data_IF_153807808854
#
_entry.id   IF_153807808854
#
_cell.length_a   1.000
_cell.length_b   1.000
_cell.length_c   1.000
_cell.angle_alpha   90.00
_cell.angle_beta   90.00
_cell.angle_gamma   90.00
#
_symmetry.space_group_name_H-M   'P 1'
#
loop_
_entity.id
_entity.type
_entity.pdbx_description
1 polymer ?
#
# COMPACT_ATOMS: atom_id res chain seq x y z
N UNK A 1 -44.50 17.12 5.93
CA UNK A 1 -43.98 16.20 7.38
C UNK A 1 -42.96 15.22 6.99
N UNK A 2 -42.26 15.47 8.05
CA UNK A 2 -40.89 14.62 7.97
C UNK A 2 -41.10 13.14 8.07
N UNK A 3 -40.46 12.06 7.28
CA UNK A 3 -40.63 10.81 7.54
C UNK A 3 -40.59 10.12 8.83
N UNK A 4 -39.12 10.81 9.50
CA UNK A 4 -38.64 10.79 10.76
C UNK A 4 -39.84 11.16 11.61
N UNK A 5 -41.00 11.96 11.34
CA UNK A 5 -42.22 12.24 12.27
C UNK A 5 -43.16 11.22 12.26
N UNK A 6 -43.44 9.91 11.18
CA UNK A 6 -44.62 9.38 11.02
C UNK A 6 -44.38 8.27 11.95
N UNK A 7 -44.84 8.09 13.16
CA UNK A 7 -44.35 6.94 13.82
C UNK A 7 -45.15 5.28 13.04
N UNK A 8 -45.79 5.01 12.37
CA UNK A 8 -46.12 4.29 11.43
C UNK A 8 -45.38 3.59 10.18
N UNK A 9 -44.67 2.41 10.21
CA UNK A 9 -43.54 1.86 9.76
C UNK A 9 -44.14 1.67 8.08
N UNK A 10 -45.36 1.32 7.93
CA UNK A 10 -45.59 1.03 6.41
C UNK A 10 -45.76 3.15 5.66
N UNK A 11 -46.26 3.71 6.27
CA UNK A 11 -46.47 5.12 5.93
C UNK A 11 -45.26 6.00 6.12
N UNK A 12 -44.59 5.41 6.95
CA UNK A 12 -43.05 6.22 6.76
C UNK A 12 -42.31 5.92 5.49
N UNK A 13 -42.19 4.47 5.29
CA UNK A 13 -41.63 4.10 4.32
C UNK A 13 -41.84 4.05 2.75
N UNK A 14 -43.45 4.75 2.83
CA UNK A 14 -43.96 5.17 1.61
C UNK A 14 -43.60 6.36 1.38
N UNK A 15 -43.70 7.17 2.03
CA UNK A 15 -43.34 8.65 2.31
C UNK A 15 -41.53 8.83 1.97
N UNK A 16 -41.17 7.82 2.45
CA UNK A 16 -39.38 7.91 2.42
C UNK A 16 -39.16 7.88 0.87
N UNK A 17 -39.80 6.66 0.08
CA UNK A 17 -39.35 6.46 -1.21
C UNK A 17 -39.98 7.07 -2.05
N UNK A 18 -41.53 8.03 -1.63
CA UNK A 18 -41.84 9.08 -2.60
C UNK A 18 -40.75 10.11 -2.74
N UNK A 19 -40.29 10.25 -1.59
CA UNK A 19 -39.48 11.51 -1.46
C UNK A 19 -38.08 11.23 -1.98
N UNK A 20 -37.34 9.72 -1.55
CA UNK A 20 -36.11 9.67 -2.68
C UNK A 20 -36.28 9.81 -4.02
N UNK A 21 -37.51 9.23 -4.29
CA UNK A 21 -37.57 9.27 -6.37
C UNK A 21 -38.26 10.72 -6.29
N UNK A 22 -38.47 11.82 -5.74
CA UNK A 22 -38.44 13.35 -6.20
C UNK A 22 -37.15 13.60 -5.82
N UNK A 23 -36.22 13.64 -4.97
CA UNK A 23 -35.08 13.87 -4.59
C UNK A 23 -34.07 13.66 -6.18
N UNK A 24 -34.49 12.32 -6.62
CA UNK A 24 -33.71 12.03 -7.96
C UNK A 24 -33.22 12.10 -8.92
N UNK A 25 -35.04 12.41 -9.31
CA UNK A 25 -35.70 13.00 -10.29
C UNK A 25 -35.20 14.81 -10.34
N UNK A 26 -35.34 15.09 -9.30
CA UNK A 26 -35.07 16.74 -9.13
C UNK A 26 -33.18 17.04 -9.29
N UNK A 27 -32.78 16.25 -8.82
CA UNK A 27 -31.23 15.69 -9.32
C UNK A 27 -30.85 15.31 -10.43
N UNK A 28 -31.59 14.76 -11.35
CA UNK A 28 -31.58 14.52 -12.85
C UNK A 28 -31.59 15.72 -13.60
N UNK A 29 -32.70 16.92 -13.09
CA UNK A 29 -33.30 17.83 -13.69
C UNK A 29 -31.89 19.15 -13.73
N UNK A 30 -31.59 19.14 -12.54
CA UNK A 30 -30.51 20.11 -12.12
C UNK A 30 -28.97 19.85 -12.73
N UNK A 31 -29.13 18.57 -12.89
CA UNK A 31 -28.00 18.15 -13.75
C UNK A 31 -27.79 18.39 -15.31
N UNK A 32 -29.20 18.39 -16.21
CA UNK A 32 -29.46 18.48 -17.16
C UNK A 32 -29.40 19.90 -17.79
N UNK A 33 -29.81 20.92 -16.90
CA UNK A 33 -30.06 22.25 -16.87
C UNK A 33 -29.08 22.75 -16.63
N UNK A 34 -27.63 22.40 -15.54
CA UNK A 34 -26.34 22.44 -15.52
C UNK A 34 -25.31 22.11 -17.05
N UNK A 35 -25.35 21.22 -17.18
CA UNK A 35 -25.00 20.36 -17.92
C UNK A 35 -25.31 21.39 -19.89
N UNK A 36 -26.47 21.67 -19.80
CA UNK A 36 -26.97 22.72 -21.18
C UNK A 36 -26.50 24.21 -20.60
N UNK A 37 -26.43 24.61 -19.70
CA UNK A 37 -25.76 25.94 -19.29
C UNK A 37 -24.25 26.24 -19.59
N UNK A 38 -23.29 24.65 -18.97
CA UNK A 38 -22.15 24.49 -19.47
C UNK A 38 -21.96 24.46 -20.79
N UNK A 39 -22.51 23.89 -21.79
CA UNK A 39 -22.62 23.81 -23.19
C UNK A 39 -22.83 25.17 -23.86
N UNK A 40 -24.06 25.97 -23.02
CA UNK A 40 -24.06 27.46 -23.87
C UNK A 40 -22.81 28.63 -23.51
N UNK A 41 -21.98 28.39 -21.93
CA UNK A 41 -21.20 29.43 -22.11
C UNK A 41 -20.06 28.54 -23.05
N UNK A 42 -20.32 27.63 -22.75
CA UNK A 42 -18.86 27.21 -23.92
C UNK A 42 -19.16 27.90 -25.63
N UNK A 43 -20.12 27.44 -26.20
CA UNK A 43 -20.74 28.46 -27.21
C UNK A 43 -20.44 29.68 -27.37
N UNK A 44 -20.29 30.45 -26.38
CA UNK A 44 -20.40 32.18 -26.22
C UNK A 44 -19.15 32.32 -25.64
N UNK A 45 -17.78 31.56 -25.47
CA UNK A 45 -16.64 32.13 -25.27
C UNK A 45 -16.43 32.10 -23.98
N UNK A 46 -17.48 32.24 -23.29
CA UNK A 46 -17.59 32.02 -21.36
C UNK A 46 -16.53 31.14 -21.05
N UNK A 47 -16.01 31.50 -19.62
CA UNK A 47 -15.54 30.08 -18.87
C UNK A 47 -16.77 29.85 -18.41
N UNK A 48 -16.82 28.73 -18.47
CA UNK A 48 -17.64 27.99 -17.69
C UNK A 48 -17.48 27.91 -15.95
N UNK A 49 -18.75 27.91 -15.20
CA UNK A 49 -18.48 27.84 -13.45
C UNK A 49 -17.78 26.98 -13.47
N UNK A 50 -16.41 26.46 -12.63
CA UNK A 50 -15.99 26.20 -11.82
C UNK A 50 -16.22 24.91 -11.16
N UNK A 51 -15.99 23.94 -11.27
CA UNK A 51 -16.71 22.64 -10.79
C UNK A 51 -15.70 22.24 -9.06
N UNK A 52 -17.37 22.58 -8.50
CA UNK A 52 -16.94 21.87 -6.90
C UNK A 52 -15.91 20.88 -6.78
N UNK A 53 -14.78 20.56 -6.43
CA UNK A 53 -14.18 19.51 -6.29
C UNK A 53 -14.88 18.67 -5.08
N UNK A 54 -15.13 17.30 -5.43
CA UNK A 54 -15.19 16.30 -4.48
C UNK A 54 -14.63 16.70 -2.94
N UNK A 55 -15.18 16.70 -2.07
CA UNK A 55 -13.97 16.42 -0.61
C UNK A 55 -14.12 14.31 -0.04
N UNK A 56 -13.11 14.37 -0.77
CA UNK A 56 -12.15 13.09 -0.64
C UNK A 56 -11.42 12.56 0.70
N UNK A 57 -11.43 11.54 0.84
CA UNK A 57 -10.22 11.47 2.63
C UNK A 57 -8.88 12.27 1.90
N UNK A 58 -8.40 12.10 0.85
CA UNK A 58 -6.83 12.44 0.29
C UNK A 58 -7.41 13.89 0.60
N UNK A 59 -7.82 14.52 0.10
CA UNK A 59 -8.30 16.06 -0.34
C UNK A 59 -8.20 17.05 1.29
N UNK A 60 -9.34 15.93 2.29
CA UNK A 60 -9.50 16.44 3.35
C UNK A 60 -8.39 15.98 4.53
N UNK A 61 -7.17 15.17 4.59
CA UNK A 61 -6.03 15.10 4.90
C UNK A 61 -5.22 16.31 5.90
N UNK A 62 -5.67 16.26 7.22
CA UNK A 62 -4.54 16.58 8.34
C UNK A 62 -3.23 16.92 7.29
N UNK A 63 -2.60 18.39 7.47
CA UNK A 63 -1.20 18.41 7.04
C UNK A 63 -0.19 17.90 8.23
N UNK A 64 0.45 17.42 7.82
CA UNK A 64 1.36 16.76 8.74
C UNK A 64 2.52 16.79 9.06
N UNK A 65 3.90 17.44 9.91
CA UNK A 65 4.82 18.13 10.05
C UNK A 65 5.77 17.09 9.38
N UNK A 66 5.53 15.90 9.90
CA UNK A 66 6.89 15.17 9.42
C UNK A 66 6.89 14.62 7.97
N UNK A 67 5.99 15.48 6.99
CA UNK A 67 5.76 15.23 5.84
C UNK A 67 6.83 15.94 4.81
N UNK A 68 7.93 15.19 3.99
CA UNK A 68 8.99 15.25 3.16
C UNK A 68 8.83 16.68 2.57
N UNK A 69 9.67 17.37 2.67
CA UNK A 69 9.68 18.64 1.68
C UNK A 69 10.78 18.64 0.71
N UNK A 70 10.73 18.85 -0.63
CA UNK A 70 11.29 18.58 -1.37
C UNK A 70 12.79 19.99 -1.18
N UNK A 71 12.71 20.52 -0.98
CA UNK A 71 13.85 21.46 -0.79
C UNK A 71 14.38 21.97 0.51
N UNK A 72 13.87 20.24 1.82
CA UNK A 72 14.43 20.37 2.98
C UNK A 72 15.59 20.35 3.02
N UNK A 73 16.67 21.25 3.52
CA UNK A 73 18.13 20.65 4.04
C UNK A 73 18.62 19.87 5.14
N UNK A 74 17.78 20.10 5.80
CA UNK A 74 18.22 18.86 7.65
C UNK A 74 17.86 17.23 6.94
N UNK A 75 16.46 17.15 6.24
CA UNK A 75 16.45 15.49 5.83
C UNK A 75 17.66 15.10 4.74
N UNK A 76 18.48 15.98 3.29
CA UNK A 76 19.29 15.68 2.85
C UNK A 76 20.63 15.15 3.79
N UNK A 77 20.66 15.75 5.13
CA UNK A 77 21.73 15.48 5.85
C UNK A 77 21.88 14.46 6.78
N UNK A 78 20.39 14.34 7.10
CA UNK A 78 19.87 13.26 7.92
C UNK A 78 20.15 12.12 6.88
N UNK A 79 19.64 12.04 5.86
CA UNK A 79 19.93 10.99 4.66
C UNK A 79 21.90 10.58 4.33
N UNK A 80 22.46 11.72 4.35
CA UNK A 80 23.31 11.23 3.42
C UNK A 80 24.22 11.04 5.26
N UNK A 81 24.15 10.95 6.06
CA UNK A 81 24.45 10.04 7.37
C UNK A 81 23.86 9.22 8.25
N UNK A 82 22.72 8.80 7.50
CA UNK A 82 22.52 7.27 7.98
C UNK A 82 22.95 6.06 7.57
N UNK A 83 22.51 5.05 8.08
CA UNK A 83 23.51 3.20 8.25
C UNK A 83 23.11 3.28 6.08
N UNK A 84 21.46 3.53 5.89
CA UNK A 84 21.81 2.99 4.78
C UNK A 84 22.38 3.81 3.31
N UNK A 85 23.36 4.94 3.90
CA UNK A 85 23.67 5.76 2.70
C UNK A 85 24.28 5.63 1.65
N UNK A 86 25.56 4.73 2.52
CA UNK A 86 26.28 3.90 1.28
C UNK A 86 25.64 2.81 0.29
N UNK A 87 24.81 2.50 0.57
CA UNK A 87 23.78 1.67 0.08
C UNK A 87 22.53 2.44 -1.11
N UNK A 88 22.05 3.73 -0.40
CA UNK A 88 21.46 4.21 -1.33
C UNK A 88 22.37 5.15 -2.52
N UNK A 89 23.71 4.79 -2.29
CA UNK A 89 24.81 5.93 -2.94
C UNK A 89 25.18 5.17 -3.67
N UNK A 90 24.55 3.63 -3.71
CA UNK A 90 25.47 2.79 -4.73
C UNK A 90 27.02 2.87 -4.71
N UNK A 91 27.42 3.24 -3.26
CA UNK A 91 29.03 2.35 -2.93
C UNK A 91 29.40 1.18 -2.32
N UNK A 92 28.38 0.53 -2.10
CA UNK A 92 27.96 -0.96 -1.58
C UNK A 92 26.81 -1.53 -2.28
N UNK A 93 26.92 -2.56 -3.00
CA UNK A 93 26.25 -3.73 -3.46
C UNK A 93 25.26 -4.41 -2.78
N UNK A 94 23.70 -4.00 -2.56
CA UNK A 94 23.35 -4.72 -1.21
C UNK A 94 23.59 -6.26 -1.55
N UNK A 95 23.44 -6.72 -0.76
CA UNK A 95 23.69 -8.42 -0.21
C UNK A 95 22.20 -8.79 0.25
N UNK A 96 21.61 -9.37 -0.15
CA UNK A 96 20.39 -9.72 1.24
C UNK A 96 20.67 -10.93 1.09
N UNK A 97 20.13 -11.49 2.24
CA UNK A 97 19.63 -13.39 2.93
C UNK A 97 18.67 -13.10 2.84
N UNK A 98 17.84 -13.68 2.32
CA UNK A 98 16.02 -14.39 2.37
C UNK A 98 16.33 -16.20 3.43
N UNK A 99 14.93 -15.95 4.33
CA UNK A 99 15.04 -17.07 4.88
C UNK A 99 13.54 -16.82 5.38
N UNK A 100 13.26 -18.08 5.54
CA UNK A 100 11.92 -18.86 6.45
C UNK A 100 11.66 -18.62 7.86
N UNK A 101 10.45 -18.49 8.44
CA UNK A 101 10.67 -19.41 10.17
C UNK A 101 11.09 -20.80 10.20
N UNK A 102 11.38 -20.72 11.14
CA UNK A 102 11.83 -22.16 11.61
C UNK A 102 11.00 -23.46 11.27
N UNK A 103 9.36 -23.25 11.40
CA UNK A 103 8.55 -23.95 10.82
C UNK A 103 7.91 -23.49 9.65
N UNK A 104 8.09 -23.69 8.95
CA UNK A 104 7.89 -22.63 7.36
C UNK A 104 6.51 -23.94 6.75
N UNK A 105 5.51 -22.86 6.15
CA UNK A 105 4.54 -23.82 5.58
C UNK A 105 5.37 -24.21 4.18
N UNK A 106 4.52 -24.59 2.80
CA UNK A 106 5.01 -24.76 1.60
C UNK A 106 5.19 -23.78 1.08
N UNK A 107 3.91 -22.58 1.25
CA UNK A 107 4.12 -21.37 0.59
C UNK A 107 5.04 -20.51 1.09
N UNK A 108 5.76 -20.25 1.94
CA UNK A 108 6.43 -19.75 2.41
C UNK A 108 7.73 -19.66 1.70
N UNK A 109 8.33 -20.37 1.07
CA UNK A 109 9.66 -20.83 0.52
C UNK A 109 8.89 -20.43 -1.43
N UNK A 110 7.79 -20.13 -1.86
CA UNK A 110 6.93 -20.39 -2.94
C UNK A 110 6.85 -18.60 -3.01
N UNK A 111 6.26 -18.24 -1.95
CA UNK A 111 6.71 -16.69 -1.97
C UNK A 111 7.91 -15.97 -2.02
N UNK A 112 9.03 -17.05 -1.48
CA UNK A 112 10.40 -16.41 -1.61
C UNK A 112 10.72 -16.63 -2.68
N UNK A 113 10.38 -17.41 -3.47
CA UNK A 113 10.83 -17.74 -5.37
C UNK A 113 10.66 -16.77 -6.01
N UNK A 114 9.10 -15.86 -5.60
CA UNK A 114 9.10 -14.95 -6.03
C UNK A 114 9.48 -13.37 -5.59
N UNK A 115 9.76 -13.29 -4.29
CA UNK A 115 10.87 -11.93 -3.88
C UNK A 115 12.33 -12.37 -4.31
N UNK A 116 12.89 -13.61 -4.93
CA UNK A 116 14.35 -13.72 -5.19
C UNK A 116 14.32 -12.92 -6.79
N UNK A 117 13.01 -13.39 -7.43
CA UNK A 117 13.26 -12.06 -8.48
C UNK A 117 12.87 -10.97 -8.84
N UNK A 118 12.31 -10.47 -7.52
CA UNK A 118 11.78 -8.83 -7.56
C UNK A 118 13.65 -8.07 -6.76
N UNK A 119 14.01 -9.09 -5.61
CA UNK A 119 15.05 -8.12 -4.94
C UNK A 119 16.45 -8.83 -6.01
N UNK A 120 17.31 -7.82 -6.38
CA UNK A 120 18.45 -7.86 -6.94
C UNK A 120 19.58 -8.53 -6.17
N UNK A 121 20.78 -9.16 -6.25
CA UNK A 121 21.50 -9.97 -5.32
C UNK A 121 20.75 -10.55 -3.94
N UNK A 122 19.76 -11.02 -3.90
CA UNK A 122 19.15 -12.06 -3.45
C UNK A 122 19.47 -13.27 -3.29
N UNK A 123 19.84 -14.36 -1.81
CA UNK A 123 19.98 -15.68 -1.97
C UNK A 123 19.09 -15.56 -0.50
N UNK A 124 18.49 -17.06 -1.17
CA UNK A 124 17.65 -17.96 -0.41
C UNK A 124 18.35 -18.84 0.45
N UNK A 125 18.42 -19.20 1.83
CA UNK A 125 18.69 -20.28 2.68
C UNK A 125 17.66 -20.77 3.51
N UNK A 126 17.36 -22.14 3.05
CA UNK A 126 16.32 -22.88 4.03
C UNK A 126 17.32 -22.56 5.55
N UNK A 127 15.97 -22.22 6.53
CA UNK A 127 16.86 -21.78 8.02
C UNK A 127 16.92 -23.08 8.45
N UNK A 128 16.06 -24.22 8.37
CA UNK A 128 15.97 -25.58 9.31
C UNK A 128 15.77 -25.58 10.86
N UNK A 129 17.03 -26.06 11.68
CA UNK A 129 16.92 -25.69 13.29
C UNK A 129 17.73 -24.13 13.48
N UNK A 130 18.09 -23.40 12.77
CA UNK A 130 19.01 -22.83 13.04
C UNK A 130 18.20 -21.38 14.14
N UNK A 131 18.76 -21.08 14.84
CA UNK A 131 18.14 -19.31 15.64
C UNK A 131 18.54 -18.39 14.97
N UNK A 132 17.59 -17.91 14.94
CA UNK A 132 17.77 -16.50 14.42
C UNK A 132 19.18 -15.15 14.61
N UNK A 133 19.47 -15.63 16.05
CA UNK A 133 20.96 -15.15 16.38
C UNK A 133 21.80 -15.78 15.57
N UNK A 134 22.15 -17.32 15.24
CA UNK A 134 23.11 -17.75 14.31
C UNK A 134 22.85 -17.36 13.34
N UNK A 135 21.92 -17.46 12.44
CA UNK A 135 21.59 -16.60 11.49
C UNK A 135 22.32 -14.95 10.70
N UNK A 136 21.79 -14.45 12.20
CA UNK A 136 22.53 -13.33 12.00
C UNK A 136 24.26 -13.35 12.35
N UNK A 137 24.79 -13.77 13.26
CA UNK A 137 26.05 -13.75 12.89
C UNK A 137 26.61 -14.26 11.60
N UNK A 138 26.17 -15.42 11.37
CA UNK A 138 26.53 -16.23 9.54
C UNK A 138 26.24 -14.96 8.75
N UNK A 139 25.20 -14.41 8.91
CA UNK A 139 24.63 -13.24 7.72
C UNK A 139 26.06 -11.97 7.86
N UNK A 140 26.45 -11.96 9.19
CA UNK A 140 27.09 -10.44 9.29
C UNK A 140 28.51 -11.25 8.70
N UNK A 141 29.18 -12.32 9.18
CA UNK A 141 30.86 -12.77 8.48
C UNK A 141 30.97 -12.82 7.01
N UNK A 142 29.51 -12.93 6.50
CA UNK A 142 29.52 -13.19 4.97
C UNK A 142 29.11 -11.82 3.99
N UNK A 143 29.21 -10.49 5.20
CA UNK A 143 29.11 -9.46 4.47
C UNK A 143 27.38 -9.02 4.05
N UNK A 144 27.00 -9.66 4.59
CA UNK A 144 25.45 -9.63 4.17
C UNK A 144 24.83 -8.03 4.80
N UNK A 145 24.43 -7.05 3.10
CA UNK A 145 23.82 -5.75 4.06
C UNK A 145 22.07 -6.02 4.55
N UNK A 146 21.37 -7.13 4.34
CA UNK A 146 20.14 -7.17 4.66
C UNK A 146 19.78 -8.45 5.27
N UNK A 147 19.08 -8.75 6.06
CA UNK A 147 18.39 -10.73 6.27
C UNK A 147 16.75 -10.01 6.43
N UNK A 148 16.78 -10.77 5.08
CA UNK A 148 14.80 -10.69 5.40
C UNK A 148 14.47 -12.39 5.89
N UNK A 149 13.12 -12.47 7.28
CA UNK A 149 12.76 -13.78 7.33
C UNK A 149 10.96 -13.38 6.89
N UNK A 150 10.97 -14.59 6.02
CA UNK A 150 9.72 -14.41 5.82
C UNK A 150 8.58 -15.49 7.08
N UNK A 151 7.98 -14.68 7.84
CA UNK A 151 7.23 -15.69 8.86
C UNK A 151 5.80 -15.53 8.54
N UNK A 152 5.59 -17.31 8.30
CA UNK A 152 4.33 -18.10 8.22
C UNK A 152 3.53 -18.19 9.46
N UNK A 153 2.41 -18.19 9.27
CA UNK A 153 1.37 -18.40 10.54
C UNK A 153 -0.10 -19.48 9.87
N UNK A 154 -0.62 -20.14 10.34
CA UNK A 154 -1.41 -20.83 9.85
C UNK A 154 -1.43 -21.30 8.71
N UNK A 155 -0.10 -21.74 8.05
CA UNK A 155 0.32 -21.69 6.72
C UNK A 155 0.28 -21.27 5.59
N UNK A 156 0.62 -19.95 6.31
CA UNK A 156 0.33 -19.09 5.00
C UNK A 156 1.14 -17.77 5.29
N UNK A 157 1.94 -16.92 4.83
CA UNK A 157 3.22 -16.04 5.05
C UNK A 157 2.00 -14.72 5.75
N UNK A 158 2.44 -14.62 6.62
CA UNK A 158 1.37 -13.41 7.30
C UNK A 158 2.30 -12.08 7.46
N UNK A 159 3.70 -12.48 7.59
CA UNK A 159 4.18 -11.23 8.18
C UNK A 159 6.23 -11.07 7.53
N UNK A 160 6.57 -10.17 6.93
CA UNK A 160 7.65 -9.90 6.96
C UNK A 160 8.48 -9.32 7.63
N UNK A 161 10.04 -9.79 8.44
CA UNK A 161 11.12 -8.72 9.04
C UNK A 161 12.09 -8.49 8.19
N UNK A 162 12.63 -7.38 8.10
CA UNK A 162 13.70 -6.87 7.30
C UNK A 162 13.98 -6.55 8.37
N UNK A 163 15.84 -7.27 8.20
CA UNK A 163 17.21 -6.53 9.32
C UNK A 163 18.22 -5.99 8.51
N UNK A 164 18.17 -4.62 8.88
CA UNK A 164 20.02 -4.21 8.48
C UNK A 164 20.91 -4.75 8.85
N UNK A 165 22.26 -5.11 8.15
CA UNK A 165 22.72 -5.75 9.25
C UNK A 165 24.20 -4.67 8.65
N UNK A 166 25.22 -4.90 9.59
CA UNK A 166 25.77 -5.36 11.04
C UNK A 166 24.60 -5.03 12.19
N UNK A 167 24.50 -3.57 12.32
CA UNK A 167 23.99 -3.14 13.61
C UNK A 167 22.82 -2.03 13.08
N UNK A 168 22.17 -2.18 12.23
CA UNK A 168 20.90 -1.52 11.37
C UNK A 168 19.76 -1.85 12.14
N UNK A 169 18.51 -1.18 11.33
CA UNK A 169 17.23 -0.67 12.14
C UNK A 169 16.51 -2.33 11.75
N UNK A 170 15.32 -2.74 12.51
CA UNK A 170 14.44 -3.84 12.28
C UNK A 170 13.35 -3.05 11.91
N UNK A 171 12.47 -3.43 10.52
CA UNK A 171 11.28 -3.42 10.25
C UNK A 171 10.40 -4.59 10.30
N UNK A 172 9.57 -4.70 10.85
CA UNK A 172 8.11 -5.31 10.67
C UNK A 172 7.00 -5.25 9.98
N UNK A 173 6.84 -6.20 8.94
CA UNK A 173 5.46 -5.45 8.05
C UNK A 173 4.64 -6.58 8.14
N UNK A 174 3.36 -6.46 8.32
CA UNK A 174 2.14 -7.19 8.43
C UNK A 174 1.79 -7.58 6.94
N UNK A 175 2.11 -8.89 6.60
CA UNK A 175 1.18 -9.51 4.86
C UNK A 175 -0.25 -9.47 5.53
N UNK A 176 -0.72 -8.66 3.99
CA UNK A 176 -2.49 -8.63 4.45
C UNK A 176 -2.69 -9.14 2.89
N UNK A 177 -3.63 -10.23 2.97
CA UNK A 177 -4.11 -10.86 1.54
C UNK A 177 -3.47 -11.22 0.73
N UNK A 178 -2.24 -12.29 1.04
CA UNK A 178 -1.36 -12.37 -0.40
C UNK A 178 -1.67 -13.40 -1.09
N UNK A 179 -1.42 -12.91 -2.47
CA UNK A 179 -1.54 -14.14 -3.64
C UNK A 179 -0.47 -13.91 -4.28
N UNK A 180 0.04 -15.43 -4.66
CA UNK A 180 0.89 -15.38 -5.24
C UNK A 180 0.84 -15.37 -6.84
N UNK A 181 1.63 -15.30 -7.71
CA UNK A 181 1.75 -15.51 -9.23
C UNK A 181 1.01 -16.23 -9.81
N UNK A 182 1.03 -17.55 -9.51
CA UNK A 182 0.46 -18.92 -9.65
C UNK A 182 -1.18 -18.71 -9.83
N UNK A 183 -1.43 -18.19 -8.57
CA UNK A 183 -2.94 -18.00 -8.18
C UNK A 183 -4.01 -17.01 -9.14
N UNK A 184 -2.81 -16.14 -9.71
CA UNK A 184 -3.44 -14.57 -10.56
C UNK A 184 -3.69 -15.66 -11.71
N UNK A 185 -5.27 -15.26 -12.17
CA UNK A 185 -5.62 -15.61 -13.47
C UNK A 185 -4.65 -15.23 -14.54
N UNK A 186 -4.84 -15.40 -15.39
CA UNK A 186 -3.74 -15.28 -16.99
C UNK A 186 -2.59 -14.55 -16.61
N UNK A 187 -1.78 -15.03 -15.61
CA UNK A 187 -0.73 -14.67 -15.18
C UNK A 187 0.42 -15.27 -16.51
N UNK A 188 0.88 -14.44 -17.04
CA UNK A 188 2.05 -14.60 -17.85
C UNK A 188 3.09 -15.18 -17.05
N UNK A 189 4.39 -15.19 -17.74
CA UNK A 189 5.59 -15.95 -17.24
C UNK A 189 6.69 -15.09 -17.58
N UNK A 190 6.77 -14.68 -15.92
CA UNK A 190 8.49 -13.54 -15.97
C UNK A 190 9.55 -13.94 -16.84
N UNK A 191 10.17 -13.08 -17.76
CA UNK A 191 11.20 -13.16 -17.90
C UNK A 191 12.64 -12.42 -17.11
N UNK A 192 13.56 -13.49 -17.00
CA UNK A 192 14.76 -13.37 -16.00
C UNK A 192 15.36 -12.28 -16.79
#
# INVERSE_FOLDING_TARGET
ILPSMIKNKQKRSEIHSKLKQQKKVDKRKKVKARDAAEKRAVELGEEPPARQVPRTIENTREADETVCKPDDEELFAEIETDEFSTVLKGERTPKVLITTCRFHSTRGPDFIKELLQVIPNSEYYKRGTYDLKKIVTYATKKDYTSLIVVHTNRREPDALLIIGLPDGPTAHFKLSKLVLRKDIKGHGNPTS
#
